data_IF_670744940183
#
_entry.id   IF_670744940183
#
_cell.length_a   1.000
_cell.length_b   1.000
_cell.length_c   1.000
_cell.angle_alpha   90.00
_cell.angle_beta   90.00
_cell.angle_gamma   90.00
#
_symmetry.space_group_name_H-M   'P 1'
#
loop_
_entity.id
_entity.type
_entity.pdbx_description
1 polymer ?
#
# COMPACT_ATOMS: atom_id res chain seq x y z
N UNK A 1 -26.35 -6.71 5.90
CA UNK A 1 -26.04 -5.72 4.64
C UNK A 1 -25.39 -6.60 3.65
N UNK A 2 -26.02 -6.87 2.62
CA UNK A 2 -25.35 -7.10 1.17
C UNK A 2 -23.26 -6.50 1.13
N UNK A 3 -22.71 -7.45 0.66
CA UNK A 3 -21.35 -6.66 0.40
C UNK A 3 -21.58 -5.53 -0.78
N UNK A 4 -22.50 -5.82 -2.02
CA UNK A 4 -22.68 -5.06 -3.06
C UNK A 4 -23.62 -3.85 -2.43
N UNK A 5 -24.46 -3.94 -1.47
CA UNK A 5 -24.62 -2.04 -0.92
C UNK A 5 -23.36 -1.63 -0.06
N UNK A 6 -22.67 -2.52 0.49
CA UNK A 6 -21.64 -1.91 1.41
C UNK A 6 -20.16 -0.91 0.06
N UNK A 7 -20.26 -2.11 -0.85
CA UNK A 7 -19.29 -1.51 -1.60
C UNK A 7 -19.97 -0.15 -2.27
N UNK A 8 -20.74 0.10 -2.71
CA UNK A 8 -21.61 1.01 -3.48
C UNK A 8 -21.75 2.18 -2.16
N UNK A 9 -21.98 2.38 -1.01
CA UNK A 9 -22.17 3.05 0.06
C UNK A 9 -20.37 3.79 -0.49
N UNK A 10 -19.23 2.63 -0.02
CA UNK A 10 -17.89 2.75 0.38
C UNK A 10 -17.45 3.84 -1.29
N UNK A 11 -17.73 3.40 -2.07
CA UNK A 11 -17.40 3.80 -3.35
C UNK A 11 -18.16 5.22 -3.62
N UNK A 12 -19.14 5.62 -2.97
CA UNK A 12 -20.24 6.68 -3.29
C UNK A 12 -19.44 7.79 -1.89
N UNK A 13 -19.25 7.45 -0.69
CA UNK A 13 -17.94 8.43 0.12
C UNK A 13 -16.75 8.82 -0.10
N UNK A 14 -16.00 7.50 -1.08
CA UNK A 14 -14.81 8.16 -1.66
C UNK A 14 -15.34 9.51 -2.64
N UNK A 15 -16.04 9.38 -3.74
CA UNK A 15 -16.71 10.19 -4.61
C UNK A 15 -16.69 11.50 -3.85
N UNK A 16 -17.60 11.29 -2.97
CA UNK A 16 -18.04 12.59 -2.36
C UNK A 16 -16.64 13.52 -1.26
N UNK A 17 -15.49 12.56 -1.03
CA UNK A 17 -14.33 13.21 -0.42
C UNK A 17 -13.72 13.67 -1.48
N UNK A 18 -14.19 13.35 -3.00
CA UNK A 18 -13.29 13.57 -3.86
C UNK A 18 -11.92 12.72 -4.19
N UNK A 19 -12.02 11.51 -3.90
CA UNK A 19 -11.13 11.05 -4.67
C UNK A 19 -11.19 10.12 -6.18
N UNK A 20 -10.75 10.11 -6.88
CA UNK A 20 -10.35 9.90 -8.60
C UNK A 20 -10.44 8.62 -8.75
N UNK A 21 -10.10 7.58 -7.65
CA UNK A 21 -10.14 6.48 -7.92
C UNK A 21 -11.17 5.67 -6.82
N UNK A 22 -11.90 4.80 -7.25
CA UNK A 22 -12.86 4.58 -6.70
C UNK A 22 -12.61 3.69 -5.39
N UNK A 23 -13.11 3.83 -4.75
CA UNK A 23 -12.70 3.31 -2.88
C UNK A 23 -13.49 1.67 -2.83
N UNK A 24 -12.67 0.99 -2.32
CA UNK A 24 -12.59 -0.54 -2.53
C UNK A 24 -12.91 -0.82 -0.71
N UNK A 25 -13.07 -1.90 -0.30
CA UNK A 25 -12.91 -2.71 1.37
C UNK A 25 -11.56 -2.33 1.36
N UNK A 26 -10.82 -2.64 0.16
CA UNK A 26 -8.99 -2.87 0.17
C UNK A 26 -8.12 -1.80 0.67
N UNK A 27 -8.92 -0.61 0.26
CA UNK A 27 -8.22 0.70 0.43
C UNK A 27 -8.35 0.63 2.35
N UNK A 28 -9.39 0.38 2.94
CA UNK A 28 -9.76 -0.01 4.35
C UNK A 28 -8.64 -0.90 5.11
N UNK A 29 -8.52 -2.56 4.41
CA UNK A 29 -7.43 -3.08 4.85
C UNK A 29 -5.80 -2.60 4.90
N UNK A 30 -5.96 -1.58 3.66
CA UNK A 30 -4.39 -0.94 3.56
C UNK A 30 -4.11 -0.07 4.62
N UNK A 31 -5.21 0.78 5.00
CA UNK A 31 -5.21 2.03 5.75
C UNK A 31 -4.85 1.39 7.10
N UNK A 32 -5.70 0.02 7.40
CA UNK A 32 -5.24 -0.59 8.78
C UNK A 32 -4.12 -1.34 8.77
N UNK A 33 -3.66 -1.79 7.46
CA UNK A 33 -1.70 -2.62 7.25
C UNK A 33 -1.02 -0.97 8.33
N UNK A 34 -1.29 -0.13 7.35
CA UNK A 34 -0.27 0.73 7.38
C UNK A 34 -0.27 1.64 9.23
N UNK A 35 -1.47 1.69 9.77
CA UNK A 35 -1.75 2.00 10.86
C UNK A 35 -0.76 1.33 11.58
N UNK A 36 -1.20 -0.36 11.69
CA UNK A 36 -0.32 -1.15 12.77
C UNK A 36 0.68 -1.17 12.38
N UNK A 37 1.23 -0.92 11.28
CA UNK A 37 2.54 -1.09 10.84
C UNK A 37 3.70 0.08 11.96
N UNK A 38 2.89 1.38 12.71
CA UNK A 38 3.39 2.03 13.34
C UNK A 38 3.49 1.93 14.76
N UNK A 39 2.86 1.05 14.93
CA UNK A 39 2.61 0.53 16.70
C UNK A 39 2.81 -0.57 16.66
N UNK A 40 3.06 -1.66 15.91
CA UNK A 40 3.24 -3.14 16.31
C UNK A 40 4.35 -3.94 15.68
N UNK A 41 4.54 -4.94 16.01
CA UNK A 41 5.90 -5.73 15.12
C UNK A 41 4.98 -6.37 14.49
N UNK A 42 5.80 -6.52 12.83
CA UNK A 42 5.60 -7.22 11.65
C UNK A 42 4.56 -8.84 11.91
N UNK A 43 5.26 -9.38 12.72
CA UNK A 43 4.19 -10.57 12.77
C UNK A 43 3.13 -10.39 13.25
N UNK A 44 2.75 -8.97 13.69
CA UNK A 44 1.16 -8.95 14.72
C UNK A 44 0.78 -8.36 13.50
N UNK A 45 1.50 -7.44 12.99
CA UNK A 45 0.88 -7.34 11.44
C UNK A 45 0.45 -8.48 10.78
N UNK A 46 1.10 -8.97 10.36
CA UNK A 46 0.83 -10.79 10.17
C UNK A 46 0.04 -11.47 10.13
N UNK A 47 -0.20 -11.47 11.89
CA UNK A 47 -1.60 -11.98 12.35
C UNK A 47 -2.82 -11.51 12.07
N UNK A 48 -2.71 -10.12 12.08
CA UNK A 48 -3.95 -9.43 12.33
C UNK A 48 -4.60 -9.41 10.60
N UNK A 49 -3.17 -9.52 9.83
CA UNK A 49 -3.86 -8.98 8.13
C UNK A 49 -4.30 -10.80 8.14
N UNK A 50 -3.71 -11.81 8.95
CA UNK A 50 -3.88 -13.26 7.85
C UNK A 50 -3.17 -13.49 6.68
N UNK A 51 -1.93 -12.92 7.11
CA UNK A 51 -1.03 -13.37 6.15
C UNK A 51 -0.05 -14.47 6.68
N UNK A 52 -0.02 -15.02 5.44
CA UNK A 52 1.50 -16.47 5.70
C UNK A 52 2.59 -15.83 5.63
N UNK A 53 3.40 -15.47 7.13
CA UNK A 53 4.13 -14.93 6.92
C UNK A 53 6.08 -15.53 5.92
N UNK A 54 5.51 -16.57 5.47
CA UNK A 54 6.64 -17.38 4.49
C UNK A 54 6.58 -16.88 3.42
N UNK A 55 5.25 -15.69 2.84
CA UNK A 55 5.00 -15.68 1.40
C UNK A 55 5.73 -14.44 1.17
N UNK A 56 5.77 -13.14 2.47
CA UNK A 56 6.23 -12.19 2.36
C UNK A 56 5.70 -11.32 1.56
N UNK A 57 4.29 -11.61 2.10
CA UNK A 57 2.82 -10.70 1.76
C UNK A 57 2.97 -9.35 2.32
N UNK A 58 3.34 -9.03 3.34
CA UNK A 58 3.71 -7.69 3.87
C UNK A 58 4.47 -7.00 3.67
N UNK A 59 5.50 -7.91 3.37
CA UNK A 59 6.70 -6.94 3.12
C UNK A 59 6.31 -6.44 0.86
N UNK A 60 5.71 -7.44 0.54
CA UNK A 60 5.94 -7.10 -0.65
C UNK A 60 4.27 -5.82 -0.97
N UNK A 61 3.23 -5.95 -0.27
CA UNK A 61 1.97 -5.33 -0.08
C UNK A 61 2.00 -3.96 0.59
N UNK A 62 2.69 -4.00 1.50
CA UNK A 62 2.71 -2.53 2.73
C UNK A 62 4.14 -2.02 3.01
N UNK A 63 5.47 -2.95 2.85
CA UNK A 63 6.55 -2.44 3.26
C UNK A 63 7.33 -1.69 1.99
N UNK A 64 7.37 -2.50 1.04
CA UNK A 64 8.27 -2.21 -0.34
C UNK A 64 7.53 -1.42 -1.29
N UNK A 65 5.97 -0.67 -0.48
CA UNK A 65 5.47 -0.24 -1.19
C UNK A 65 5.98 1.35 -0.65
N UNK A 66 6.15 1.24 0.21
CA UNK A 66 6.41 2.72 1.06
C UNK A 66 8.04 3.02 0.60
N UNK A 67 8.88 2.50 0.52
CA UNK A 67 10.17 2.88 -0.46
C UNK A 67 9.96 2.88 -1.90
N UNK A 68 8.95 4.18 -1.85
CA UNK A 68 9.25 4.69 -3.96
C UNK A 68 10.48 5.14 -3.68
N UNK A 69 11.76 4.12 -4.59
CA UNK A 69 12.77 4.47 -4.85
C UNK A 69 12.95 5.98 -5.31
N UNK A 70 12.16 6.70 -5.42
CA UNK A 70 12.42 8.29 -5.84
C UNK A 70 11.70 9.23 -5.26
N UNK A 71 11.29 9.04 -3.44
CA UNK A 71 10.40 9.73 -2.72
C UNK A 71 11.79 10.50 -1.64
N UNK A 72 12.70 9.74 -1.60
CA UNK A 72 13.67 10.34 -0.41
C UNK A 72 14.66 10.95 -1.68
N UNK A 73 15.42 10.41 -2.71
CA UNK A 73 16.35 11.01 -3.55
C UNK A 73 15.35 12.43 -4.25
N UNK A 74 14.12 12.34 -4.93
CA UNK A 74 13.11 13.54 -4.63
C UNK A 74 13.12 14.93 -3.61
N UNK A 75 13.45 14.22 -2.47
CA UNK A 75 13.50 15.79 -1.43
C UNK A 75 14.78 15.16 -0.97
N UNK A 76 15.87 15.39 -1.79
CA UNK A 76 17.10 15.03 -1.53
C UNK A 76 17.75 15.96 -2.70
N UNK A 77 16.40 16.20 -3.74
CA UNK A 77 17.02 16.83 -4.99
C UNK A 77 18.23 16.14 -5.54
N UNK A 78 18.28 14.52 -5.34
CA UNK A 78 19.16 14.05 -6.08
C UNK A 78 19.21 13.74 -7.40
N UNK A 79 20.02 13.74 -8.28
CA UNK A 79 20.04 13.12 -9.91
C UNK A 79 20.28 11.34 -9.92
N UNK A 80 18.69 10.81 -10.31
CA UNK A 80 19.35 9.25 -10.53
C UNK A 80 19.86 8.65 -10.86
N UNK A 81 20.55 7.84 -10.42
CA UNK A 81 21.64 7.40 -11.16
C UNK A 81 21.21 5.84 -12.12
N UNK A 82 21.91 5.48 -13.18
CA UNK A 82 21.48 4.44 -13.97
C UNK A 82 21.23 2.76 -13.43
N UNK A 83 21.75 3.04 -11.78
CA UNK A 83 21.22 1.30 -11.44
C UNK A 83 20.09 1.67 -10.31
N UNK A 84 19.81 2.75 -10.26
CA UNK A 84 18.80 3.03 -9.24
C UNK A 84 17.62 3.61 -10.52
N UNK A 85 17.57 3.92 -11.80
CA UNK A 85 16.42 3.94 -13.17
C UNK A 85 16.50 2.34 -13.46
N UNK A 86 17.21 1.56 -13.35
CA UNK A 86 17.14 0.00 -13.49
C UNK A 86 16.42 -0.58 -11.93
N UNK A 87 17.03 -0.32 -10.63
CA UNK A 87 15.94 -0.87 -9.49
C UNK A 87 14.47 -0.11 -9.67
N UNK A 88 13.87 0.63 -10.39
CA UNK A 88 12.70 1.53 -10.36
C UNK A 88 11.69 0.63 -11.64
N UNK A 89 12.79 0.54 -12.05
CA UNK A 89 12.14 -0.49 -13.78
C UNK A 89 11.92 -2.06 -13.38
N UNK A 90 12.82 -2.41 -12.87
CA UNK A 90 13.18 -3.52 -12.27
C UNK A 90 11.42 -4.01 -11.26
N UNK A 91 11.26 -3.31 -10.28
CA UNK A 91 9.91 -3.78 -9.03
C UNK A 91 8.77 -2.93 -9.87
N UNK A 92 8.81 -1.72 -11.03
CA UNK A 92 7.57 -1.94 -11.99
C UNK A 92 7.23 -3.29 -12.24
N UNK A 93 6.11 -4.18 -11.83
CA UNK A 93 5.62 -5.41 -12.59
C UNK A 93 4.75 -4.75 -13.68
N UNK A 94 5.10 -5.26 -15.24
CA UNK A 94 4.32 -4.89 -16.25
C UNK A 94 3.26 -6.55 -15.65
#
# INVERSE_FOLDING_TARGET
MKYSAYAFYLDRIGSELGSEDKWTSYCMRHGNANALLKVTPNPVVDQVMRHDPITGCLANAYLNRRVGFNTQDAFLERDPSADDLTKAFSHMSI
#
